data_IF_391872620137
#
_entry.id   IF_391872620137
#
_cell.length_a   1.000
_cell.length_b   1.000
_cell.length_c   1.000
_cell.angle_alpha   90.00
_cell.angle_beta   90.00
_cell.angle_gamma   90.00
#
_symmetry.space_group_name_H-M   'P 1'
#
loop_
_entity.id
_entity.type
_entity.pdbx_description
1 polymer ?
#
# COMPACT_ATOMS: atom_id res chain seq x y z
N UNK A 1 -7.70 24.48 9.13
CA UNK A 1 -7.47 24.93 7.81
C UNK A 1 -6.47 23.92 7.21
N UNK A 2 -7.46 23.42 5.97
CA UNK A 2 -6.16 22.79 5.30
C UNK A 2 -5.13 23.43 4.13
N UNK A 3 -3.83 23.25 4.96
CA UNK A 3 -2.70 24.06 4.23
C UNK A 3 -2.65 23.81 3.02
N UNK A 4 -1.99 24.94 2.19
CA UNK A 4 -2.21 24.51 0.72
C UNK A 4 -0.86 23.28 0.60
N UNK A 5 -1.10 22.59 -0.29
CA UNK A 5 -0.13 21.07 -0.61
C UNK A 5 1.22 22.35 -1.14
N UNK A 6 2.04 21.95 -0.86
CA UNK A 6 3.48 22.12 -1.94
C UNK A 6 3.62 21.72 -2.75
N UNK A 7 4.46 22.35 -3.81
CA UNK A 7 4.75 21.70 -5.26
C UNK A 7 5.83 20.83 -4.58
N UNK A 8 6.36 20.44 -3.97
CA UNK A 8 7.44 19.75 -3.56
C UNK A 8 6.80 17.78 -2.89
N UNK A 9 5.36 18.75 -2.18
CA UNK A 9 4.55 17.59 -1.72
C UNK A 9 3.78 17.17 -2.92
N UNK A 10 3.42 17.61 -3.67
CA UNK A 10 2.65 16.76 -5.21
C UNK A 10 3.63 16.29 -6.03
N UNK A 11 4.60 16.50 -6.22
CA UNK A 11 5.85 15.93 -6.70
C UNK A 11 6.31 14.64 -6.30
N UNK A 12 6.59 14.67 -4.88
CA UNK A 12 6.64 13.21 -3.76
C UNK A 12 5.63 12.37 -3.82
N UNK A 13 4.57 12.92 -3.81
CA UNK A 13 2.84 12.34 -3.62
C UNK A 13 2.95 11.47 -5.35
N UNK A 14 3.33 11.92 -6.55
CA UNK A 14 3.04 11.43 -7.71
C UNK A 14 4.17 10.50 -8.24
N UNK A 15 5.26 10.77 -7.73
CA UNK A 15 6.52 9.82 -7.47
C UNK A 15 5.69 8.44 -6.69
N UNK A 16 5.03 8.15 -5.26
CA UNK A 16 4.60 7.70 -5.23
C UNK A 16 3.54 6.74 -5.55
N UNK A 17 2.50 7.68 -6.58
CA UNK A 17 1.57 6.98 -7.24
C UNK A 17 2.11 6.33 -8.22
N UNK A 18 2.99 6.62 -9.10
CA UNK A 18 3.97 6.02 -9.94
C UNK A 18 4.68 4.74 -9.69
N UNK A 19 5.58 4.66 -8.24
CA UNK A 19 5.67 3.95 -7.72
C UNK A 19 4.68 2.40 -7.59
N UNK A 20 3.79 3.11 -6.54
CA UNK A 20 2.17 2.40 -6.81
C UNK A 20 1.99 1.18 -7.95
N UNK A 21 1.96 1.92 -9.19
CA UNK A 21 1.58 1.33 -10.39
C UNK A 21 2.60 0.53 -10.77
N UNK A 22 3.94 1.04 -10.70
CA UNK A 22 4.94 0.11 -10.63
C UNK A 22 5.05 -1.62 -9.70
N UNK A 23 4.90 -1.14 -8.46
CA UNK A 23 4.69 -2.70 -7.77
C UNK A 23 3.61 -3.14 -8.07
N UNK A 24 2.43 -2.71 -8.54
CA UNK A 24 1.17 -3.16 -9.03
C UNK A 24 1.59 -4.75 -10.28
N UNK A 25 2.54 -3.82 -10.90
CA UNK A 25 2.51 -4.58 -12.53
C UNK A 25 3.93 -5.39 -12.61
N UNK A 26 5.07 -4.57 -11.41
CA UNK A 26 6.53 -5.32 -11.86
C UNK A 26 6.34 -7.15 -11.98
N UNK A 27 6.00 -7.95 -11.01
CA UNK A 27 5.39 -9.23 -10.74
C UNK A 27 4.76 -9.97 -11.88
N UNK A 28 3.88 -9.07 -12.78
CA UNK A 28 3.09 -9.64 -13.78
C UNK A 28 4.06 -10.07 -15.04
N UNK A 29 5.57 -9.29 -15.13
CA UNK A 29 6.03 -10.15 -15.49
C UNK A 29 7.26 -11.42 -15.77
N UNK A 30 6.52 -11.72 -14.53
CA UNK A 30 7.41 -12.95 -14.16
C UNK A 30 5.73 -13.93 -13.73
N UNK A 31 6.03 -15.20 -14.80
CA UNK A 31 4.75 -15.81 -14.99
C UNK A 31 4.65 -17.09 -13.88
N UNK A 32 3.46 -17.20 -13.10
CA UNK A 32 3.18 -18.09 -11.98
C UNK A 32 3.16 -17.40 -10.28
N UNK A 33 3.18 -15.98 -10.49
CA UNK A 33 3.15 -15.14 -9.45
C UNK A 33 1.46 -14.55 -9.10
N UNK A 34 0.65 -15.75 -9.24
CA UNK A 34 -0.73 -15.43 -8.99
C UNK A 34 -1.47 -16.29 -8.07
N UNK A 35 -1.64 -16.39 -7.22
CA UNK A 35 -2.17 -17.69 -6.21
C UNK A 35 -3.48 -17.07 -5.64
N UNK A 36 -4.47 -18.32 -5.97
CA UNK A 36 -5.90 -18.71 -5.55
C UNK A 36 -6.53 -16.92 -6.21
N UNK A 37 -6.18 -16.39 -7.42
CA UNK A 37 -6.37 -15.41 -8.05
C UNK A 37 -5.78 -14.05 -7.36
N UNK A 38 -5.05 -14.11 -6.90
CA UNK A 38 -4.50 -12.97 -6.14
C UNK A 38 -2.69 -12.59 -6.61
N UNK A 39 -2.53 -11.59 -7.30
CA UNK A 39 -1.12 -11.18 -7.69
C UNK A 39 -0.49 -11.05 -6.63
N UNK A 40 0.68 -11.19 -7.25
CA UNK A 40 2.04 -11.51 -5.43
C UNK A 40 2.28 -9.97 -6.26
N UNK A 41 2.28 -9.01 -5.32
CA UNK A 41 2.35 -7.57 -5.90
C UNK A 41 3.70 -6.59 -4.75
N UNK A 42 4.66 -5.73 -5.17
CA UNK A 42 5.33 -4.89 -4.49
C UNK A 42 4.29 -3.49 -3.58
N UNK A 43 2.89 -3.76 -3.42
CA UNK A 43 2.37 -2.54 -3.61
C UNK A 43 1.93 -2.29 -1.87
N UNK A 44 2.45 -3.68 -0.95
CA UNK A 44 2.45 -2.83 0.28
C UNK A 44 3.31 -2.47 0.75
N UNK A 45 5.01 -3.16 0.31
CA UNK A 45 6.04 -2.17 0.38
C UNK A 45 5.43 -0.67 -0.37
N UNK A 46 5.66 -0.49 -1.17
CA UNK A 46 5.18 1.07 -1.42
C UNK A 46 4.02 1.91 -0.41
N UNK A 47 2.85 1.33 -0.45
CA UNK A 47 2.47 1.67 0.49
C UNK A 47 2.83 2.67 2.02
N UNK A 48 3.31 1.62 2.04
CA UNK A 48 4.08 1.50 3.29
C UNK A 48 5.04 2.37 3.57
N UNK A 49 6.10 2.93 2.75
CA UNK A 49 7.06 3.44 2.34
C UNK A 49 6.18 5.07 1.99
N UNK A 50 5.23 5.17 1.16
CA UNK A 50 4.42 6.00 1.08
C UNK A 50 3.90 6.91 2.20
N UNK A 51 3.92 5.94 3.43
CA UNK A 51 2.59 6.41 4.92
C UNK A 51 4.01 7.11 5.73
N UNK A 52 5.20 6.26 5.81
CA UNK A 52 6.55 6.50 6.45
C UNK A 52 6.87 8.12 5.63
N UNK A 53 7.20 8.01 4.77
CA UNK A 53 8.42 9.05 3.88
C UNK A 53 6.90 10.33 3.77
N UNK A 54 6.29 10.57 3.29
CA UNK A 54 5.31 11.49 2.88
C UNK A 54 4.59 11.93 4.44
N UNK A 55 4.46 10.78 5.59
CA UNK A 55 3.64 11.33 6.36
C UNK A 55 2.09 10.67 6.31
N UNK A 56 1.15 10.10 7.47
CA UNK A 56 0.24 9.65 7.20
C UNK A 56 -0.93 10.05 6.37
N UNK A 57 -1.09 11.48 6.36
CA UNK A 57 -2.15 12.41 5.28
C UNK A 57 -1.95 12.25 4.03
N UNK A 58 -0.75 12.55 3.96
CA UNK A 58 -0.18 13.18 1.99
C UNK A 58 0.09 11.63 1.88
N UNK A 59 0.40 10.53 2.22
CA UNK A 59 0.64 9.01 1.92
C UNK A 59 -0.20 8.79 1.56
N UNK A 60 -2.05 8.86 2.11
CA UNK A 60 -2.99 8.21 2.06
C UNK A 60 -3.55 8.45 1.16
N UNK A 61 -3.27 9.96 0.58
CA UNK A 61 -3.47 10.88 -0.52
C UNK A 61 -3.13 10.57 -1.63
N UNK A 62 -2.35 10.31 -1.76
CA UNK A 62 -1.08 9.53 -3.09
C UNK A 62 -1.81 7.95 -3.27
N UNK A 63 -1.87 7.19 -2.25
CA UNK A 63 -2.89 6.21 -1.92
C UNK A 63 -4.19 6.59 -2.87
N UNK A 64 -4.79 7.23 -2.19
CA UNK A 64 -6.29 7.29 -2.98
C UNK A 64 -6.06 7.87 -4.16
N UNK A 65 -4.97 8.47 -4.62
CA UNK A 65 -5.17 9.30 -6.35
C UNK A 65 -4.57 8.30 -7.32
N UNK A 66 -4.12 7.23 -6.29
CA UNK A 66 -3.29 5.62 -7.24
C UNK A 66 -5.09 5.27 -7.86
N UNK A 67 -5.61 4.90 -6.38
CA UNK A 67 -6.89 4.28 -6.97
C UNK A 67 -7.60 5.27 -7.33
N UNK A 68 -7.99 6.25 -7.33
CA UNK A 68 -8.70 6.60 -8.70
C UNK A 68 -8.27 6.83 -9.77
N UNK A 69 -7.08 7.04 -10.25
CA UNK A 69 -6.83 6.76 -11.65
C UNK A 69 -6.66 5.49 -12.37
N UNK A 70 -6.91 4.65 -11.35
CA UNK A 70 -7.11 3.02 -11.73
C UNK A 70 -8.18 2.71 -12.13
N UNK A 71 -9.73 3.50 -11.25
CA UNK A 71 -11.03 3.52 -11.17
C UNK A 71 -11.63 4.35 -12.44
N UNK A 72 -10.68 5.26 -13.36
CA UNK A 72 -10.95 5.76 -14.35
C UNK A 72 -10.87 5.47 -15.53
N UNK A 73 -9.98 4.38 -15.52
CA UNK A 73 -9.40 3.72 -16.53
C UNK A 73 -8.15 2.87 -17.02
N UNK A 74 -7.33 4.35 -16.46
CA UNK A 74 -6.21 4.08 -16.58
C UNK A 74 -5.30 2.70 -16.37
N UNK A 75 -4.66 1.78 -16.79
CA UNK A 75 -4.06 0.32 -16.59
C UNK A 75 -3.01 0.45 -15.39
N UNK A 76 -3.28 1.00 -13.86
CA UNK A 76 -2.15 1.02 -12.56
C UNK A 76 -2.43 0.09 -12.14
N UNK A 77 -3.85 -0.36 -12.13
CA UNK A 77 -3.41 -1.80 -11.23
C UNK A 77 -3.07 -3.48 -11.36
N UNK A 78 -2.78 -4.16 -10.68
CA UNK A 78 -2.07 -5.14 -11.15
C UNK A 78 -2.40 -5.90 -12.32
N UNK A 79 -1.79 -6.82 -13.20
CA UNK A 79 -1.75 -7.25 -14.49
C UNK A 79 -2.44 -6.29 -15.43
N UNK A 80 -1.98 -5.01 -15.45
CA UNK A 80 -2.03 -3.82 -16.12
C UNK A 80 -3.85 -3.60 -16.35
N UNK A 81 -4.09 -3.59 -14.98
CA UNK A 81 -5.81 -3.55 -15.25
C UNK A 81 -6.45 -2.47 -14.63
N UNK A 82 -7.55 -1.64 -14.58
CA UNK A 82 -8.20 -0.56 -14.41
C UNK A 82 -9.55 -0.50 -14.74
N UNK A 83 -10.46 0.67 -14.70
CA UNK A 83 -11.58 0.81 -14.64
C UNK A 83 -12.91 0.50 -13.75
N UNK A 84 -13.58 0.92 -13.54
CA UNK A 84 -15.00 0.44 -12.65
C UNK A 84 -14.99 -0.77 -11.98
N UNK A 85 -15.22 -1.71 -13.21
CA UNK A 85 -15.24 -3.03 -12.81
C UNK A 85 -14.10 -3.47 -11.69
N UNK A 86 -13.22 -2.86 -11.64
CA UNK A 86 -12.01 -3.26 -10.69
C UNK A 86 -12.89 -3.05 -9.07
N UNK A 87 -13.64 -2.39 -8.96
CA UNK A 87 -14.25 -2.57 -7.86
C UNK A 87 -15.19 -3.85 -7.04
N UNK A 88 -15.61 -4.68 -8.41
CA UNK A 88 -15.76 -6.11 -8.20
C UNK A 88 -14.81 -7.24 -7.71
N UNK A 89 -13.95 -7.33 -8.50
CA UNK A 89 -12.70 -7.84 -7.86
C UNK A 89 -12.26 -7.72 -6.71
N UNK A 90 -12.49 -9.44 -6.52
CA UNK A 90 -12.10 -10.05 -5.60
C UNK A 90 -10.99 -9.18 -4.40
N UNK A 91 -9.62 -8.63 -5.43
CA UNK A 91 -8.43 -8.10 -5.06
C UNK A 91 -8.74 -6.67 -4.32
N UNK A 92 -9.68 -5.93 -4.96
CA UNK A 92 -9.95 -4.45 -4.78
C UNK A 92 -9.97 -3.99 -3.07
N UNK A 93 -10.36 -5.16 -2.36
CA UNK A 93 -10.23 -4.48 -1.01
C UNK A 93 -8.51 -4.43 -0.62
N UNK A 94 -7.57 -5.06 -0.71
CA UNK A 94 -6.21 -4.75 -0.64
C UNK A 94 -6.01 -3.37 -1.04
N UNK A 95 -6.42 -2.61 -2.03
CA UNK A 95 -6.36 -1.47 -3.34
C UNK A 95 -6.58 -0.32 -1.73
N UNK A 96 -7.87 -0.94 -1.32
CA UNK A 96 -8.68 -0.05 -0.56
C UNK A 96 -7.48 0.19 0.72
N UNK A 97 -7.68 -0.98 1.62
CA UNK A 97 -6.57 -1.25 2.82
C UNK A 97 -5.20 -0.53 2.64
N UNK A 98 -4.33 -0.09 1.50
CA UNK A 98 -3.65 0.22 1.71
C UNK A 98 -3.71 1.83 1.44
N UNK A 99 -4.85 2.66 1.54
CA UNK A 99 -4.87 3.60 2.32
C UNK A 99 -4.95 4.43 3.62
N UNK A 100 -5.55 3.11 4.06
CA UNK A 100 -5.40 2.98 5.37
C UNK A 100 -4.12 2.90 6.21
N UNK A 101 -3.68 1.98 5.45
CA UNK A 101 -1.83 1.31 5.73
C UNK A 101 -1.03 2.59 5.87
N UNK A 102 -1.22 3.33 4.76
CA UNK A 102 -0.03 4.36 4.35
C UNK A 102 -0.54 5.37 5.57
N UNK A 103 -2.04 5.75 6.15
CA UNK A 103 -1.98 6.54 7.07
C UNK A 103 -1.57 6.21 8.17
N UNK A 104 -1.84 4.72 8.86
CA UNK A 104 -2.02 4.43 10.21
C UNK A 104 0.16 4.22 10.30
N UNK A 105 0.75 4.11 9.41
CA UNK A 105 2.26 3.66 9.55
C UNK A 105 2.68 5.18 9.52
N UNK A 106 2.28 6.00 8.91
CA UNK A 106 2.62 7.32 8.64
C UNK A 106 2.45 7.79 9.91
N UNK A 107 1.30 8.17 10.55
CA UNK A 107 1.24 8.29 11.97
C UNK A 107 1.73 7.96 12.87
N UNK A 108 2.26 6.55 12.93
CA UNK A 108 2.56 5.58 13.94
C UNK A 108 4.35 6.31 13.70
N UNK A 109 4.95 6.49 12.08
CA UNK A 109 6.77 6.69 12.25
C UNK A 109 6.70 7.98 12.50
N UNK A 110 5.61 9.34 12.47
CA UNK A 110 5.68 10.48 13.01
C UNK A 110 6.19 10.53 14.41
N UNK A 111 5.36 9.97 15.35
CA UNK A 111 5.90 10.03 16.73
C UNK A 111 6.83 9.61 17.31
N UNK A 112 7.88 9.29 16.46
CA UNK A 112 9.41 8.89 16.68
C UNK A 112 10.38 8.62 16.06
N UNK A 113 11.83 9.03 16.70
CA UNK A 113 12.83 8.73 15.80
C UNK A 113 13.77 7.66 16.14
N UNK A 114 12.61 5.73 16.62
CA UNK A 114 13.38 4.95 16.78
C UNK A 114 13.18 3.79 15.85
N UNK A 115 13.78 3.54 15.08
CA UNK A 115 13.95 2.62 14.03
C UNK A 115 13.20 1.66 14.30
N UNK A 116 12.99 0.70 15.63
CA UNK A 116 12.05 -0.02 16.26
C UNK A 116 10.50 0.19 16.00
N UNK A 117 10.23 2.10 15.74
CA UNK A 117 9.11 2.25 15.64
C UNK A 117 8.70 1.71 14.35
N UNK A 118 9.34 2.11 13.78
CA UNK A 118 9.16 1.94 11.96
C UNK A 118 9.01 0.95 11.64
N UNK A 119 9.80 -0.14 12.01
CA UNK A 119 9.37 -1.72 11.72
C UNK A 119 8.27 -2.16 12.56
N UNK A 120 7.69 -1.39 13.80
CA UNK A 120 6.75 -2.00 14.34
C UNK A 120 5.29 -1.52 13.41
N UNK A 121 5.39 -0.31 13.34
CA UNK A 121 4.47 0.69 11.78
C UNK A 121 4.25 -0.10 10.78
N UNK A 122 5.43 -0.65 10.06
CA UNK A 122 5.31 -1.79 8.68
C UNK A 122 4.65 -3.23 9.67
N UNK A 123 5.28 -3.50 9.87
CA UNK A 123 4.32 -5.22 10.48
C UNK A 123 2.86 -4.63 11.04
N UNK A 124 2.80 -3.80 11.55
CA UNK A 124 0.75 -3.75 11.86
C UNK A 124 0.43 -3.00 10.48
N UNK A 125 0.98 -2.24 9.33
CA UNK A 125 0.34 -1.45 8.03
C UNK A 125 -0.07 -3.07 7.40
N UNK A 126 1.13 -4.03 7.84
CA UNK A 126 1.01 -5.54 6.80
C UNK A 126 -0.50 -6.10 7.43
N UNK A 127 -0.64 -6.26 8.98
CA UNK A 127 -1.54 -7.00 9.67
C UNK A 127 -3.14 -6.59 8.94
N UNK A 128 -3.17 -4.71 8.77
CA UNK A 128 -4.19 -4.13 8.64
C UNK A 128 -4.54 -4.37 6.82
N UNK A 129 -3.46 -4.73 5.78
CA UNK A 129 -3.60 -4.80 4.86
C UNK A 129 -4.48 -6.64 4.35
N UNK A 130 -4.17 -7.29 5.26
CA UNK A 130 -4.06 -8.70 5.41
C UNK A 130 -5.44 -8.68 5.53
N UNK A 131 -5.96 -8.22 7.57
CA UNK A 131 -6.94 -8.23 7.53
C UNK A 131 -7.97 -7.82 6.79
N UNK A 132 -7.67 -6.87 5.97
CA UNK A 132 -9.20 -5.67 5.37
C UNK A 132 -9.09 -6.43 4.01
N UNK A 133 -7.76 -6.56 2.87
CA UNK A 133 -7.39 -7.27 1.65
C UNK A 133 -8.24 -8.97 2.06
N UNK A 134 -8.25 -9.54 2.92
CA UNK A 134 -8.81 -11.23 3.01
C UNK A 134 -10.41 -10.93 3.09
N UNK A 135 -10.10 -10.68 4.05
CA UNK A 135 -12.04 -10.32 3.92
C UNK A 135 -13.14 -9.52 3.29
N UNK A 136 -12.39 -8.50 2.24
CA UNK A 136 -13.07 -8.09 1.12
C UNK A 136 -12.92 -9.39 0.00
N UNK A 137 -12.00 -10.07 0.47
CA UNK A 137 -11.87 -10.92 -0.68
C UNK A 137 -12.57 -11.71 -0.66
N UNK A 138 -13.07 -12.67 0.68
CA UNK A 138 -13.83 -13.73 0.79
C UNK A 138 -15.40 -13.01 0.75
N UNK A 139 -15.50 -11.63 1.38
CA UNK A 139 -17.35 -11.36 1.06
C UNK A 139 -17.27 -10.96 -0.31
N UNK A 140 -16.49 -10.84 -1.70
CA UNK A 140 -16.30 -10.74 -2.96
C UNK A 140 -16.78 -11.74 -3.41
N UNK A 141 -16.37 -13.19 -2.59
CA UNK A 141 -16.47 -14.40 -3.33
C UNK A 141 -17.85 -14.76 -2.81
N UNK A 142 -18.05 -14.43 -2.06
CA UNK A 142 -19.47 -14.97 -1.24
C UNK A 142 -20.84 -14.41 -1.84
N UNK A 143 -20.73 -13.02 -2.68
CA UNK A 143 -21.50 -12.35 -2.52
C UNK A 143 -21.99 -11.84 -4.14
N UNK A 144 -20.43 -11.70 -4.93
CA UNK A 144 -20.89 -11.22 -6.30
C UNK A 144 -19.82 -11.76 -7.30
N UNK A 145 -19.02 -12.13 -7.00
CA UNK A 145 -17.77 -13.11 -8.11
C UNK A 145 -17.37 -13.96 -8.08
N UNK A 146 -17.50 -15.55 -9.08
CA UNK A 146 -17.48 -16.57 -8.96
C UNK A 146 -16.05 -17.29 -8.38
N UNK A 147 -16.46 -17.47 -7.03
CA UNK A 147 -15.76 -18.78 -6.24
C UNK A 147 -15.52 -19.92 -6.72
N UNK A 148 -14.19 -19.94 -6.83
CA UNK A 148 -13.55 -21.60 -6.97
C UNK A 148 -14.55 -22.46 -6.15
N UNK A 149 -14.60 -23.60 -6.78
CA UNK A 149 -15.12 -24.84 -5.90
C UNK A 149 -14.37 -25.45 -4.74
N UNK A 150 -15.76 -25.33 -3.34
CA UNK A 150 -15.06 -25.64 -2.25
C UNK A 150 -14.99 -24.33 -1.47
N UNK A 151 -14.81 -23.00 -2.28
CA UNK A 151 -14.23 -22.19 -1.49
C UNK A 151 -14.77 -21.89 0.00
N UNK A 152 -13.72 -21.74 0.87
CA UNK A 152 -14.15 -21.22 2.55
C UNK A 152 -12.94 -20.17 2.91
N UNK A 153 -13.92 -19.76 4.00
CA UNK A 153 -12.60 -18.30 4.87
C UNK A 153 -11.43 -19.32 5.44
N UNK A 154 -10.97 -20.13 5.38
CA UNK A 154 -9.96 -20.65 5.86
C UNK A 154 -9.43 -20.33 4.47
N UNK A 155 -9.95 -21.15 3.48
CA UNK A 155 -8.92 -21.28 1.99
C UNK A 155 -8.51 -19.67 1.62
N UNK A 156 -9.27 -18.67 1.63
CA UNK A 156 -8.99 -17.10 1.82
C UNK A 156 -7.82 -16.93 2.61
N UNK A 157 -7.69 -17.31 3.72
CA UNK A 157 -6.36 -17.26 4.52
C UNK A 157 -5.21 -18.12 4.08
N UNK A 158 -5.34 -19.19 3.61
CA UNK A 158 -4.87 -19.92 3.34
C UNK A 158 -3.78 -19.54 2.10
N UNK A 159 -4.19 -18.98 1.29
CA UNK A 159 -3.57 -17.72 0.43
C UNK A 159 -2.70 -16.95 0.26
N UNK A 160 -3.01 -16.55 1.43
CA UNK A 160 -2.25 -15.26 1.73
C UNK A 160 -1.07 -15.77 2.92
N UNK A 161 -1.12 -16.77 3.12
CA UNK A 161 0.21 -17.56 3.78
C UNK A 161 1.25 -17.63 2.95
N UNK A 162 1.15 -17.47 1.51
CA UNK A 162 2.25 -17.48 0.25
C UNK A 162 3.01 -16.47 0.28
N UNK A 163 2.02 -15.16 0.09
CA UNK A 163 3.05 -13.73 -0.07
C UNK A 163 3.36 -12.97 1.14
N UNK A 164 2.84 -13.86 2.20
CA UNK A 164 3.40 -13.22 3.70
C UNK A 164 5.11 -13.53 4.01
N UNK A 165 5.63 -14.46 3.76
CA UNK A 165 7.27 -14.18 4.00
C UNK A 165 7.40 -13.01 3.45
N UNK A 166 7.19 -12.71 2.36
CA UNK A 166 8.04 -11.99 1.38
C UNK A 166 7.50 -10.72 1.80
N UNK A 167 6.23 -10.33 2.29
CA UNK A 167 5.81 -9.07 2.50
C UNK A 167 6.21 -8.77 3.63
N UNK A 168 6.38 -9.53 4.98
CA UNK A 168 7.20 -9.51 6.33
C UNK A 168 8.75 -8.84 5.91
N UNK A 169 9.19 -9.46 4.98
CA UNK A 169 10.73 -8.89 4.82
C UNK A 169 10.54 -7.59 4.11
N UNK A 170 9.79 -7.43 3.10
CA UNK A 170 9.68 -6.14 2.20
C UNK A 170 9.08 -5.16 3.12
N UNK A 171 8.43 -5.10 3.98
CA UNK A 171 7.83 -4.01 5.00
C UNK A 171 9.35 -3.82 5.92
N UNK A 172 9.92 -5.23 6.62
CA UNK A 172 11.44 -4.48 7.00
C UNK A 172 11.92 -3.89 6.75
N UNK A 173 12.54 -3.90 5.31
CA UNK A 173 13.34 -3.64 3.94
C UNK A 173 12.30 -2.06 4.09
N UNK A 174 11.10 -1.74 3.80
CA UNK A 174 10.45 -0.35 3.76
C UNK A 174 10.61 0.60 5.40
N UNK A 175 10.46 -0.06 6.66
CA UNK A 175 10.71 0.51 7.85
C UNK A 175 12.61 1.13 7.64
N UNK A 176 13.24 0.57 7.40
CA UNK A 176 14.66 0.86 7.44
C UNK A 176 14.92 2.12 6.29
N UNK A 177 14.28 1.68 4.82
CA UNK A 177 14.41 2.95 3.99
C UNK A 177 13.87 4.21 4.29
N UNK A 178 12.48 4.11 4.40
CA UNK A 178 12.09 4.89 5.31
C UNK A 178 12.85 5.74 6.53
N UNK A 179 13.10 5.07 7.61
CA UNK A 179 14.29 5.66 8.59
C UNK A 179 14.94 6.66 7.99
N UNK A 180 16.26 5.67 6.99
CA UNK A 180 17.01 6.41 6.31
C UNK A 180 16.79 7.88 6.01
N UNK A 181 15.97 7.67 4.83
CA UNK A 181 15.20 8.71 3.95
C UNK A 181 14.84 10.10 5.00
N UNK A 182 14.17 10.12 6.03
CA UNK A 182 13.72 10.79 6.79
C UNK A 182 15.12 11.08 7.80
N UNK A 183 15.82 10.36 8.49
CA UNK A 183 16.81 11.02 9.29
C UNK A 183 18.31 11.71 8.35
N UNK A 184 18.45 11.24 7.44
CA UNK A 184 19.53 11.01 6.59
C UNK A 184 18.98 12.43 5.51
N UNK A 185 18.27 12.29 4.53
CA UNK A 185 17.91 13.28 3.32
C UNK A 185 16.90 14.21 3.44
N UNK A 186 15.47 13.63 4.12
CA UNK A 186 14.44 14.83 4.44
C UNK A 186 14.71 15.51 5.37
N UNK A 187 15.53 14.94 6.36
CA UNK A 187 16.18 16.04 7.68
C UNK A 187 16.77 17.10 7.29
N UNK A 188 17.30 17.30 6.21
CA UNK A 188 18.47 18.57 6.03
C UNK A 188 17.97 19.00 4.99
N UNK A 189 17.65 20.62 4.87
CA UNK A 189 18.12 21.21 3.73
C UNK A 189 16.47 21.87 3.74
N UNK A 190 16.31 21.54 2.18
CA UNK A 190 14.40 22.26 1.63
C UNK A 190 13.80 21.28 2.13
N UNK A 191 13.94 20.18 2.53
CA UNK A 191 13.01 18.90 3.02
C UNK A 191 12.72 19.01 4.56
N UNK A 192 13.06 19.88 5.41
CA UNK A 192 13.16 19.86 6.13
C UNK A 192 11.16 20.39 7.15
N UNK A 193 10.54 20.73 6.00
CA UNK A 193 9.33 21.64 6.32
C UNK A 193 8.64 20.52 6.13
N UNK A 194 8.76 19.39 5.49
CA UNK A 194 7.80 18.04 5.02
C UNK A 194 7.53 17.58 6.40
N UNK A 195 8.14 17.26 7.54
CA UNK A 195 7.77 16.99 8.86
C UNK A 195 6.71 17.84 9.87
N UNK A 196 6.44 19.26 9.32
CA UNK A 196 5.65 20.08 9.97
C UNK A 196 4.52 19.61 10.12
N UNK A 197 3.50 18.52 9.23
CA UNK A 197 2.27 18.97 8.86
C UNK A 197 1.77 17.82 10.15
N UNK A 198 2.49 17.49 11.19
CA UNK A 198 2.61 16.12 12.10
C UNK A 198 1.40 16.63 13.15
N UNK A 199 0.84 17.82 13.55
CA UNK A 199 -0.15 18.14 14.09
C UNK A 199 -1.39 17.87 13.99
#
# INVERSE_FOLDING_TARGET
MAGKLRPIELTLASMFVVLMAIGANITTLIPGLVIGGVPITLQTFFAILAGMVLGGRLGALAITVYAFMGLVGIPVFAQFTGGVAALLKPTFGFILSYILVAYVVGKMAAKSKKVAVYVLAALVGTVINYFLGTNWMYFAYRFWADAPEGFTYGMAWLWMVAPLPKDIILAVVAAFMAYRLRTTILAKGQFKHLHLNTK
#
